data_IF_853894705500
#
_entry.id   IF_853894705500
#
_cell.length_a   1.000
_cell.length_b   1.000
_cell.length_c   1.000
_cell.angle_alpha   90.00
_cell.angle_beta   90.00
_cell.angle_gamma   90.00
#
_symmetry.space_group_name_H-M   'P 1'
#
loop_
_entity.id
_entity.type
_entity.pdbx_description
1 polymer ?
#
# COMPACT_ATOMS: atom_id res chain seq x y z
N UNK A 1 6.14 15.99 18.35
CA UNK A 1 6.54 16.81 17.15
C UNK A 1 5.86 16.58 15.83
N UNK A 2 5.14 16.64 15.51
CA UNK A 2 5.30 16.35 13.81
C UNK A 2 6.33 16.18 13.04
N UNK A 3 6.26 14.98 12.80
CA UNK A 3 7.31 14.38 11.71
C UNK A 3 7.62 15.61 10.64
N UNK A 4 8.97 15.86 10.41
CA UNK A 4 9.20 16.72 9.19
C UNK A 4 8.83 16.04 7.79
N UNK A 5 8.04 16.38 6.95
CA UNK A 5 8.23 15.59 5.18
C UNK A 5 8.86 16.36 4.20
N UNK A 6 9.93 16.02 3.66
CA UNK A 6 10.36 16.58 2.68
C UNK A 6 10.29 16.02 1.55
N UNK A 7 10.00 16.61 0.12
CA UNK A 7 9.99 15.67 -1.37
C UNK A 7 11.15 16.27 -2.00
N UNK A 8 11.56 14.99 -2.38
CA UNK A 8 12.75 15.00 -3.26
C UNK A 8 12.34 14.68 -5.20
N UNK A 9 12.41 15.62 -5.93
CA UNK A 9 11.78 15.44 -7.36
C UNK A 9 12.90 15.52 -8.51
N UNK A 10 13.91 14.30 -8.56
CA UNK A 10 14.88 14.15 -9.13
C UNK A 10 14.88 14.20 -10.58
N UNK A 11 13.38 13.72 -11.02
CA UNK A 11 12.96 14.11 -12.49
C UNK A 11 12.81 15.21 -13.23
N UNK A 12 12.66 16.62 -11.78
CA UNK A 12 11.76 17.30 -12.36
C UNK A 12 10.58 17.58 -12.77
N UNK A 13 9.81 16.35 -12.31
CA UNK A 13 8.19 15.79 -12.42
C UNK A 13 7.60 16.91 -12.20
N UNK A 14 7.66 17.79 -11.12
CA UNK A 14 7.29 19.15 -10.58
C UNK A 14 7.36 20.00 -11.03
N UNK A 15 9.08 20.05 -11.23
CA UNK A 15 9.98 21.45 -11.78
C UNK A 15 10.17 21.93 -10.18
N UNK A 16 10.46 21.23 -9.40
CA UNK A 16 10.65 21.70 -8.29
C UNK A 16 12.45 22.07 -7.95
N UNK A 17 13.31 21.29 -8.68
CA UNK A 17 14.69 21.59 -8.78
C UNK A 17 15.23 23.39 -9.38
N UNK A 18 14.47 24.24 -9.16
CA UNK A 18 14.74 25.75 -9.97
C UNK A 18 16.30 25.87 -9.02
N UNK A 19 16.49 25.25 -7.96
CA UNK A 19 17.20 25.59 -7.15
C UNK A 19 18.31 25.16 -6.89
N UNK A 20 18.08 23.94 -6.79
CA UNK A 20 19.09 22.88 -6.55
C UNK A 20 18.69 21.31 -6.47
N UNK A 21 19.20 20.43 -7.87
CA UNK A 21 18.41 19.24 -7.81
C UNK A 21 19.30 18.03 -7.10
N UNK A 22 19.68 18.23 -5.82
CA UNK A 22 20.01 17.72 -4.75
C UNK A 22 19.21 18.03 -3.60
N UNK A 23 18.62 19.13 -3.66
CA UNK A 23 17.93 19.51 -2.74
C UNK A 23 16.57 19.15 -2.59
N UNK A 24 15.44 18.74 -1.37
CA UNK A 24 14.25 18.61 -1.21
C UNK A 24 13.76 19.71 -0.44
N UNK A 25 12.36 19.43 -0.88
CA UNK A 25 11.79 20.91 -0.47
C UNK A 25 10.70 20.44 0.72
N UNK A 26 10.05 21.55 1.48
CA UNK A 26 9.02 21.00 2.33
C UNK A 26 7.88 20.67 1.70
N UNK A 27 6.87 19.31 1.96
CA UNK A 27 6.09 18.70 1.27
C UNK A 27 4.85 19.68 0.82
N UNK A 28 4.57 20.69 1.68
CA UNK A 28 3.83 21.81 1.47
C UNK A 28 3.98 22.69 0.28
N UNK A 29 4.83 23.04 0.14
CA UNK A 29 5.50 23.43 -1.39
C UNK A 29 5.36 22.85 -2.91
N UNK A 30 5.51 21.26 -2.38
CA UNK A 30 5.04 20.20 -3.59
C UNK A 30 3.81 20.45 -3.64
N UNK A 31 2.64 20.63 -3.02
CA UNK A 31 1.26 20.36 -2.75
C UNK A 31 1.07 21.57 -3.55
N UNK A 32 1.55 22.81 -3.19
CA UNK A 32 0.96 23.78 -3.55
C UNK A 32 1.58 23.66 -5.26
N UNK A 33 2.82 23.61 -5.67
CA UNK A 33 3.17 23.35 -7.16
C UNK A 33 1.85 22.41 -7.86
N UNK A 34 1.57 21.40 -7.42
CA UNK A 34 0.58 20.69 -7.84
C UNK A 34 -0.99 21.37 -7.82
N UNK A 35 -1.46 22.36 -7.23
CA UNK A 35 -2.67 23.04 -6.88
C UNK A 35 -2.53 24.02 -7.72
N UNK A 36 -1.25 24.71 -8.57
CA UNK A 36 -1.19 25.77 -8.97
C UNK A 36 -1.43 25.50 -10.52
N UNK A 37 -1.15 23.98 -10.88
CA UNK A 37 -0.98 23.53 -12.46
C UNK A 37 -2.68 23.75 -12.95
N UNK A 38 -3.32 24.41 -14.13
CA UNK A 38 -4.56 24.13 -14.31
C UNK A 38 -4.79 22.66 -14.47
N UNK A 39 -5.71 22.62 -14.26
CA UNK A 39 -6.76 21.12 -14.77
C UNK A 39 -7.65 21.19 -15.37
N UNK A 40 -7.86 20.88 -16.04
CA UNK A 40 -9.49 20.55 -17.14
C UNK A 40 -10.36 19.71 -16.13
N UNK A 41 -9.75 18.47 -15.71
CA UNK A 41 -10.21 17.67 -14.62
C UNK A 41 -9.87 17.41 -13.78
N UNK A 42 -10.35 16.98 -12.44
CA UNK A 42 -10.10 16.73 -11.00
C UNK A 42 -8.34 15.70 -11.23
N UNK A 43 -7.88 16.00 -9.83
CA UNK A 43 -7.19 15.88 -9.70
C UNK A 43 -7.37 14.74 -8.66
N UNK A 44 -6.92 13.34 -8.69
CA UNK A 44 -7.37 12.45 -7.95
C UNK A 44 -5.94 11.70 -7.41
N UNK A 45 -6.10 11.48 -5.69
CA UNK A 45 -5.08 10.65 -5.34
C UNK A 45 -5.54 9.18 -4.97
N UNK A 46 -4.54 8.50 -5.15
CA UNK A 46 -4.75 7.29 -4.60
C UNK A 46 -3.58 6.54 -3.63
N UNK A 47 -3.65 5.96 -2.90
CA UNK A 47 -3.16 4.79 -2.00
C UNK A 47 -3.25 3.99 -2.49
N UNK A 48 -1.81 3.23 -2.61
CA UNK A 48 -1.48 2.21 -3.13
C UNK A 48 -0.37 1.33 -1.92
N UNK A 49 -0.93 0.49 -1.61
CA UNK A 49 -0.13 -0.86 -0.57
C UNK A 49 0.52 -2.08 -1.59
N UNK A 50 1.02 -2.09 -1.97
CA UNK A 50 2.14 -3.27 -2.70
C UNK A 50 2.95 -3.81 -2.05
N UNK A 51 2.43 -4.80 -2.12
CA UNK A 51 2.92 -6.51 -1.61
C UNK A 51 3.86 -7.08 -2.42
N UNK A 52 4.71 -8.29 -2.05
CA UNK A 52 5.11 -9.19 -3.40
C UNK A 52 4.28 -10.00 -3.88
N UNK A 53 4.58 -9.72 -5.27
CA UNK A 53 3.36 -10.92 -6.00
C UNK A 53 2.12 -9.89 -6.24
N UNK A 54 1.34 -8.93 -5.34
CA UNK A 54 0.84 -8.00 -5.75
C UNK A 54 0.63 -6.03 -6.05
N UNK A 55 0.58 -5.59 -6.95
CA UNK A 55 1.08 -4.70 -7.21
C UNK A 55 0.30 -3.21 -6.93
N UNK A 56 -0.99 -4.12 -6.18
CA UNK A 56 -2.38 -3.00 -5.42
C UNK A 56 -2.65 -2.48 -7.13
N UNK A 57 -2.41 -2.38 -7.66
CA UNK A 57 -2.98 -1.87 -9.06
C UNK A 57 -2.20 -0.75 -9.33
N UNK A 58 -0.48 -0.73 -9.51
CA UNK A 58 0.05 -0.05 -9.66
C UNK A 58 0.46 -0.64 -11.26
N UNK A 59 0.67 0.07 -12.31
CA UNK A 59 0.84 -0.08 -13.84
C UNK A 59 1.80 -0.02 -14.34
N UNK A 60 3.62 0.89 -13.17
CA UNK A 60 4.44 0.72 -14.07
C UNK A 60 4.74 2.62 -13.84
N UNK A 61 5.76 2.89 -14.42
CA UNK A 61 7.05 2.42 -15.04
C UNK A 61 7.52 0.76 -13.75
N UNK A 62 8.51 -0.03 -14.39
CA UNK A 62 8.95 -0.79 -13.46
C UNK A 62 9.82 -0.59 -12.11
N UNK A 63 10.69 0.62 -12.66
CA UNK A 63 11.34 1.12 -11.41
C UNK A 63 10.40 2.00 -10.42
N UNK A 64 9.19 2.04 -10.47
CA UNK A 64 8.22 2.69 -10.08
C UNK A 64 7.79 1.90 -9.02
N UNK A 65 7.20 0.30 -9.78
CA UNK A 65 6.66 -0.66 -9.01
C UNK A 65 8.08 -0.92 -7.76
N UNK A 66 9.25 -1.07 -8.71
CA UNK A 66 10.10 -1.72 -7.32
C UNK A 66 10.56 -0.80 -6.64
N UNK A 67 10.11 0.50 -6.49
CA UNK A 67 10.88 1.42 -5.55
C UNK A 67 9.11 1.61 -4.51
N UNK A 68 8.09 1.17 -4.72
CA UNK A 68 6.99 1.33 -4.08
C UNK A 68 6.81 0.32 -3.29
N UNK A 69 7.53 -1.10 -4.76
CA UNK A 69 7.29 -2.66 -2.98
C UNK A 69 8.30 -2.44 -2.23
N UNK A 70 9.33 -1.63 -2.61
CA UNK A 70 10.58 -1.84 -1.29
C UNK A 70 10.15 -0.74 -0.23
N UNK A 71 9.22 0.11 -0.31
CA UNK A 71 8.60 0.85 0.56
C UNK A 71 7.62 0.59 1.19
N UNK A 72 6.74 -0.29 0.42
CA UNK A 72 5.40 -1.17 1.36
C UNK A 72 4.45 -0.40 1.16
N UNK A 73 4.26 1.34 0.70
CA UNK A 73 3.42 1.94 0.33
C UNK A 73 3.77 3.21 -1.22
N UNK A 74 3.04 4.13 -1.59
CA UNK A 74 2.75 4.85 -2.75
C UNK A 74 1.50 5.36 -2.35
N UNK A 75 1.86 7.05 -3.07
CA UNK A 75 0.16 7.35 -3.29
C UNK A 75 0.60 7.88 -4.59
N UNK A 76 -0.47 7.85 -5.77
CA UNK A 76 -0.16 8.05 -7.17
C UNK A 76 -1.08 9.21 -7.32
N UNK A 77 -0.91 10.53 -8.01
CA UNK A 77 -1.44 11.55 -8.15
C UNK A 77 -2.01 11.51 -9.62
N UNK A 78 -2.91 11.95 -10.04
CA UNK A 78 -2.88 11.76 -11.80
C UNK A 78 -4.48 12.30 -12.27
N UNK A 79 -4.39 12.71 -13.23
CA UNK A 79 -5.56 13.25 -13.32
C UNK A 79 -6.84 12.74 -13.85
N UNK A 80 -8.30 12.56 -13.92
CA UNK A 80 -9.09 11.68 -14.02
C UNK A 80 -9.82 11.47 -15.80
N UNK A 81 -8.46 11.33 -16.52
CA UNK A 81 -8.61 11.14 -18.07
C UNK A 81 -8.33 9.32 -18.02
N UNK A 82 -9.18 9.04 -19.35
CA UNK A 82 -9.57 7.63 -19.51
C UNK A 82 -8.62 6.64 -20.77
N UNK A 83 -7.50 8.01 -21.10
CA UNK A 83 -6.98 7.13 -21.77
C UNK A 83 -5.57 7.66 -21.72
N UNK A 84 -4.84 6.22 -21.18
CA UNK A 84 -3.35 6.03 -20.24
C UNK A 84 -2.97 7.56 -19.73
N UNK A 85 -3.48 8.35 -18.23
CA UNK A 85 -3.09 9.27 -18.05
C UNK A 85 -1.77 9.08 -17.47
N UNK A 86 -1.23 10.08 -17.60
CA UNK A 86 0.34 10.37 -16.99
C UNK A 86 -0.21 10.93 -15.77
N UNK A 87 0.55 10.42 -14.55
CA UNK A 87 0.34 10.83 -13.02
C UNK A 87 1.96 10.75 -12.19
N UNK A 88 1.77 11.43 -11.40
CA UNK A 88 3.03 11.01 -10.24
C UNK A 88 3.00 10.71 -8.96
N UNK A 89 3.81 8.95 -8.86
CA UNK A 89 4.40 8.68 -8.05
C UNK A 89 5.11 9.04 -6.91
N UNK A 90 4.36 9.42 -5.43
CA UNK A 90 5.12 9.56 -4.33
C UNK A 90 5.55 8.67 -3.53
N UNK A 91 6.67 8.39 -3.31
CA UNK A 91 7.22 7.45 -2.77
C UNK A 91 7.82 7.56 -1.54
N UNK A 92 7.42 6.90 0.12
CA UNK A 92 7.88 7.46 1.12
C UNK A 92 9.12 6.85 1.44
N UNK A 93 9.58 7.57 2.06
CA UNK A 93 11.51 7.07 2.71
C UNK A 93 11.36 7.37 4.24
N UNK A 94 11.41 6.59 5.05
CA UNK A 94 11.47 7.20 6.65
C UNK A 94 12.96 7.66 6.69
N UNK A 95 13.46 8.42 6.89
CA UNK A 95 14.91 9.22 7.32
C UNK A 95 14.85 9.84 8.85
N UNK A 96 15.12 9.05 9.54
CA UNK A 96 15.21 9.62 11.19
C UNK A 96 13.44 9.65 11.81
N UNK A 97 13.55 10.87 12.38
CA UNK A 97 11.79 11.07 12.92
C UNK A 97 11.25 11.71 11.42
N UNK A 98 11.60 11.95 10.51
CA UNK A 98 11.31 12.64 9.51
C UNK A 98 10.79 11.75 7.80
N UNK A 99 10.28 12.35 7.06
CA UNK A 99 9.70 11.22 6.03
C UNK A 99 9.78 12.03 4.81
N UNK A 100 10.90 11.54 3.90
CA UNK A 100 11.28 12.35 2.74
C UNK A 100 10.26 11.63 1.67
N UNK A 101 9.81 11.93 0.95
CA UNK A 101 9.34 11.57 -0.04
C UNK A 101 9.94 11.97 -1.81
N UNK A 102 9.84 11.05 -2.52
CA UNK A 102 10.79 10.82 -3.90
C UNK A 102 9.55 10.74 -4.95
N UNK A 103 9.41 11.88 -5.69
CA UNK A 103 8.37 12.03 -6.50
C UNK A 103 9.10 12.09 -8.21
N UNK A 104 8.42 10.57 -8.82
CA UNK A 104 8.87 10.52 -10.14
C UNK A 104 7.63 10.04 -11.09
N UNK A 105 7.71 10.36 -12.38
CA UNK A 105 6.32 9.78 -13.77
C UNK A 105 5.82 8.40 -13.46
N UNK A 106 4.51 8.45 -13.20
CA UNK A 106 3.99 7.35 -13.10
C UNK A 106 2.61 7.43 -13.82
N UNK A 107 2.36 5.99 -14.17
CA UNK A 107 0.91 6.10 -15.07
C UNK A 107 0.00 5.57 -13.72
N UNK A 108 -1.10 6.15 -14.28
CA UNK A 108 -2.22 6.12 -13.03
C UNK A 108 -2.49 4.69 -12.86
N UNK A 109 -2.76 4.15 -11.90
CA UNK A 109 -3.22 2.88 -11.25
C UNK A 109 -4.32 2.43 -11.68
N UNK A 110 -4.36 1.30 -11.78
CA UNK A 110 -6.46 0.73 -12.22
C UNK A 110 -6.95 0.88 -10.54
N UNK A 111 -7.93 1.51 -11.27
CA UNK A 111 -9.14 1.56 -9.79
C UNK A 111 -9.41 0.39 -8.72
N UNK A 112 -9.38 0.44 -7.77
CA UNK A 112 -9.10 -0.55 -6.47
C UNK A 112 -10.53 -0.81 -6.60
N UNK A 113 -10.38 -2.42 -5.99
CA UNK A 113 -12.04 -2.73 -6.34
C UNK A 113 -12.88 -2.14 -5.64
N UNK A 114 -14.06 -2.48 -5.92
CA UNK A 114 -15.37 -1.58 -5.14
C UNK A 114 -15.76 -2.67 -4.05
N UNK A 115 -16.11 -2.21 -2.58
CA UNK A 115 -16.34 -2.78 -1.28
C UNK A 115 -17.36 -4.09 -2.14
N UNK A 116 -17.96 -3.97 -2.94
CA UNK A 116 -19.11 -5.21 -3.45
C UNK A 116 -18.27 -6.16 -3.96
N UNK A 117 -17.02 -6.22 -4.86
CA UNK A 117 -16.12 -7.33 -5.23
C UNK A 117 -15.07 -7.53 -4.35
N UNK A 118 -14.71 -6.43 -3.56
CA UNK A 118 -13.46 -7.09 -2.72
C UNK A 118 -14.34 -7.92 -1.57
N UNK A 119 -15.91 -7.92 -1.27
CA UNK A 119 -16.25 -8.66 -0.17
C UNK A 119 -15.86 -10.35 -0.77
N UNK A 120 -16.72 -10.91 -2.08
CA UNK A 120 -16.34 -11.87 -2.14
C UNK A 120 -14.93 -12.85 -2.86
N UNK A 121 -14.31 -11.90 -2.57
CA UNK A 121 -12.45 -11.89 -2.90
C UNK A 121 -12.24 -12.17 -1.65
N UNK A 122 -12.11 -11.25 -0.90
CA UNK A 122 -12.07 -11.41 0.54
C UNK A 122 -12.32 -13.14 1.06
N UNK A 123 -13.40 -13.36 1.12
CA UNK A 123 -13.97 -14.53 1.55
C UNK A 123 -13.33 -15.63 0.73
N UNK A 124 -13.70 -15.93 -0.50
CA UNK A 124 -12.72 -16.82 -1.45
C UNK A 124 -11.05 -17.24 -0.89
N UNK A 125 -10.63 -16.05 -0.89
CA UNK A 125 -8.87 -16.24 0.36
C UNK A 125 -9.22 -16.62 1.46
N UNK A 126 -10.27 -16.38 2.04
CA UNK A 126 -9.73 -17.06 3.46
C UNK A 126 -10.30 -18.37 2.97
N UNK A 127 -11.69 -18.77 2.54
CA UNK A 127 -11.56 -20.28 2.23
C UNK A 127 -10.15 -20.67 1.85
N UNK A 128 -9.79 -20.84 0.91
CA UNK A 128 -8.85 -21.33 -0.04
C UNK A 128 -7.83 -21.46 0.78
N UNK A 129 -6.94 -20.18 2.05
CA UNK A 129 -6.33 -20.46 2.94
C UNK A 129 -6.77 -21.24 3.65
N UNK A 130 -7.56 -21.32 4.71
CA UNK A 130 -8.14 -22.34 5.77
C UNK A 130 -7.90 -23.68 5.15
N UNK A 131 -8.24 -23.74 3.61
CA UNK A 131 -8.17 -25.53 3.45
C UNK A 131 -6.71 -25.83 3.00
N UNK A 132 -6.09 -24.58 2.56
CA UNK A 132 -4.43 -25.01 2.78
C UNK A 132 -3.64 -25.32 4.31
N UNK A 133 -4.01 -24.62 5.14
CA UNK A 133 -4.16 -24.85 6.39
C UNK A 133 -4.13 -26.08 6.75
N UNK A 134 -5.43 -26.45 6.67
CA UNK A 134 -5.77 -27.75 6.88
C UNK A 134 -5.23 -28.85 6.36
N UNK A 135 -4.39 -29.01 5.16
CA UNK A 135 -4.20 -29.60 4.34
C UNK A 135 -3.08 -29.58 5.14
N UNK A 136 -1.90 -29.03 5.13
CA UNK A 136 -0.80 -28.94 6.15
C UNK A 136 -0.63 -29.48 7.39
N UNK A 137 -2.50 -29.85 7.86
CA UNK A 137 -2.27 -30.12 9.58
C UNK A 137 -1.60 -29.02 10.45
N UNK A 138 -1.67 -27.41 9.87
CA UNK A 138 -1.61 -26.71 10.90
C UNK A 138 -2.79 -26.03 11.45
N UNK A 139 -2.88 -26.83 12.89
CA UNK A 139 -4.03 -26.69 13.95
C UNK A 139 -3.22 -25.44 14.95
N UNK A 140 -3.61 -24.89 15.03
CA UNK A 140 -3.68 -23.72 16.75
C UNK A 140 -3.49 -22.18 16.14
N UNK A 141 -3.05 -21.71 17.03
CA UNK A 141 -3.02 -20.05 16.74
C UNK A 141 -4.08 -19.12 17.52
N UNK A 142 -3.69 -18.30 18.18
CA UNK A 142 -4.74 -17.54 19.00
C UNK A 142 -5.28 -16.81 18.24
N UNK A 143 -6.45 -16.15 18.27
CA UNK A 143 -6.88 -14.95 17.42
C UNK A 143 -6.70 -13.88 18.12
N UNK A 144 -6.11 -12.71 17.45
CA UNK A 144 -5.78 -12.04 18.33
C UNK A 144 -6.90 -11.31 18.89
N UNK A 145 -7.10 -10.40 19.93
CA UNK A 145 -7.97 -9.61 20.61
C UNK A 145 -7.88 -8.21 19.43
N UNK A 146 -8.16 -8.36 18.68
CA UNK A 146 -8.39 -7.06 18.04
C UNK A 146 -9.95 -5.95 17.81
N UNK A 147 -9.54 -4.64 18.30
CA UNK A 147 -10.56 -3.71 17.68
C UNK A 147 -10.48 -3.05 16.56
N UNK A 148 -11.67 -3.49 15.18
CA UNK A 148 -11.61 -2.61 14.23
C UNK A 148 -11.52 -1.31 14.01
N UNK A 149 -11.34 -0.76 13.70
CA UNK A 149 -10.88 1.24 13.54
C UNK A 149 -12.28 1.34 12.77
N UNK A 150 -13.22 1.64 13.38
CA UNK A 150 -14.67 2.60 13.34
C UNK A 150 -14.77 3.42 12.44
N UNK A 151 -15.04 3.52 10.95
CA UNK A 151 -14.91 4.98 9.93
C UNK A 151 -16.42 5.82 10.02
N UNK A 152 -16.18 6.60 10.45
CA UNK A 152 -17.57 7.25 10.26
C UNK A 152 -17.85 7.62 8.85
N UNK A 153 -19.70 7.73 8.42
CA UNK A 153 -20.35 7.96 7.26
C UNK A 153 -20.23 6.75 5.94
N UNK A 154 -19.51 5.53 6.80
CA UNK A 154 -19.63 4.72 5.52
C UNK A 154 -20.94 4.12 6.60
N UNK A 155 -21.12 3.01 4.70
CA UNK A 155 -22.30 1.61 5.44
C UNK A 155 -22.22 0.83 5.62
N UNK A 156 -22.68 0.38 6.64
CA UNK A 156 -22.89 -0.95 7.62
C UNK A 156 -22.28 -1.93 7.25
N UNK A 157 -22.59 -2.16 6.14
CA UNK A 157 -21.59 -3.40 5.16
C UNK A 157 -20.19 -3.20 4.89
N UNK A 158 -20.14 -1.86 4.16
CA UNK A 158 -18.76 -1.39 4.34
C UNK A 158 -17.84 -1.40 5.27
N UNK A 159 -18.65 -0.98 6.47
CA UNK A 159 -17.66 -1.42 8.07
C UNK A 159 -17.79 -3.24 8.32
N UNK A 160 -18.92 -3.95 8.39
CA UNK A 160 -18.34 -5.07 8.12
C UNK A 160 -17.13 -5.76 7.60
N UNK A 161 -17.28 -5.26 6.32
CA UNK A 161 -16.17 -5.55 5.18
C UNK A 161 -14.50 -5.33 5.38
N UNK A 162 -14.86 -4.04 6.00
CA UNK A 162 -13.85 -3.49 6.99
C UNK A 162 -12.98 -4.22 8.06
N UNK A 163 -14.34 -4.87 9.22
CA UNK A 163 -14.00 -5.29 10.33
C UNK A 163 -13.63 -6.71 9.95
N UNK A 164 -14.21 -7.78 8.76
CA UNK A 164 -13.27 -8.53 8.87
C UNK A 164 -12.15 -8.52 8.34
N UNK A 165 -11.63 -7.59 7.10
CA UNK A 165 -10.63 -8.03 6.49
C UNK A 165 -9.52 -7.54 7.87
N UNK A 166 -9.65 -6.74 8.38
CA UNK A 166 -8.72 -6.07 9.98
C UNK A 166 -8.42 -7.14 10.25
N UNK A 167 -9.64 -8.16 11.21
CA UNK A 167 -9.49 -9.57 11.64
C UNK A 167 -8.55 -10.03 10.57
N UNK A 168 -8.61 -10.61 9.62
CA UNK A 168 -7.87 -11.35 8.82
C UNK A 168 -6.21 -10.85 8.85
N UNK A 169 -6.17 -9.43 8.94
CA UNK A 169 -4.77 -9.33 8.33
C UNK A 169 -4.39 -9.07 9.82
N UNK A 170 -4.58 -8.88 10.81
CA UNK A 170 -4.04 -8.97 12.40
C UNK A 170 -3.56 -10.51 12.32
N UNK A 171 -4.68 -11.38 12.35
CA UNK A 171 -4.47 -13.05 12.65
C UNK A 171 -3.19 -13.33 11.54
N UNK A 172 -3.01 -12.65 10.56
CA UNK A 172 -2.09 -12.83 9.46
C UNK A 172 -0.69 -12.62 10.55
N UNK A 173 -0.49 -11.32 10.60
CA UNK A 173 0.84 -10.93 11.48
C UNK A 173 0.63 -11.52 12.85
N UNK A 174 0.26 -11.90 13.31
CA UNK A 174 0.34 -12.94 14.30
C UNK A 174 0.62 -13.77 14.40
N UNK A 175 0.08 -14.35 13.17
CA UNK A 175 0.67 -16.10 12.62
C UNK A 175 2.34 -15.94 11.88
N UNK A 176 2.43 -14.99 11.61
CA UNK A 176 4.20 -14.46 10.97
C UNK A 176 4.98 -14.15 12.55
N UNK A 177 4.39 -13.54 13.66
CA UNK A 177 5.35 -13.41 14.55
C UNK A 177 5.36 -14.79 15.62
N UNK A 178 4.76 -15.53 15.62
CA UNK A 178 4.68 -16.37 16.23
C UNK A 178 5.38 -17.75 15.61
N UNK A 179 6.72 -17.91 16.46
CA UNK A 179 7.55 -18.90 16.14
C UNK A 179 7.04 -20.55 16.49
N UNK A 180 5.43 -20.67 15.94
CA UNK A 180 4.86 -22.00 16.01
C UNK A 180 5.77 -23.07 15.34
N UNK A 181 7.19 -23.44 15.84
CA UNK A 181 7.21 -24.55 14.90
C UNK A 181 6.15 -25.78 15.52
N UNK A 182 5.72 -26.23 14.57
CA UNK A 182 5.10 -27.49 14.53
C UNK A 182 6.08 -28.77 14.29
N UNK A 183 5.78 -29.65 14.92
CA UNK A 183 6.68 -30.79 15.41
C UNK A 183 6.56 -31.03 13.42
N UNK A 184 6.03 -30.99 12.90
CA UNK A 184 6.70 -30.80 11.53
C UNK A 184 7.56 -30.24 10.29
N UNK A 185 7.14 -28.64 10.93
CA UNK A 185 7.64 -27.63 10.60
C UNK A 185 9.42 -27.90 11.27
N UNK A 186 9.60 -28.13 12.36
CA UNK A 186 11.23 -28.58 12.76
C UNK A 186 11.47 -29.81 12.03
N UNK A 187 10.77 -30.69 12.13
CA UNK A 187 11.14 -31.83 11.02
C UNK A 187 11.27 -31.76 9.68
N UNK A 188 10.53 -30.85 8.54
CA UNK A 188 11.18 -30.16 7.73
C UNK A 188 12.29 -29.26 7.69
N UNK A 189 12.43 -29.06 8.53
CA UNK A 189 13.51 -28.09 8.38
C UNK A 189 15.05 -28.99 8.77
N UNK A 190 14.58 -29.85 9.56
CA UNK A 190 16.14 -31.24 10.30
C UNK A 190 16.45 -31.70 8.80
N UNK A 191 15.05 -31.79 7.65
CA UNK A 191 15.10 -32.58 6.13
C UNK A 191 16.19 -31.98 5.40
N UNK A 192 15.86 -30.60 5.29
CA UNK A 192 16.59 -29.40 4.60
C UNK A 192 18.26 -29.01 4.57
N UNK A 193 18.45 -29.53 5.52
CA UNK A 193 19.87 -29.23 6.45
C UNK A 193 20.57 -30.40 5.93
#
# INVERSE_FOLDING_TARGET
MAAAHHVHDPDETLGLSEHDPLSSVPIRMALARISHVPHDTPVLWGLLLPAPGQLAGLRGPAQVNRAALDAGAVVVCHQGSTTMPAGTAWIPHPVGSAMQWTVVRAVAPLPPPTPADAAPLLRSAICATAAQLNELSMMGGRRPDVVPPYLTGHRPADQRLLDSAWTVMMACDAGRESTMITAYGAQTRETAL
#
